data_IF_049744664659
#
_entry.id   IF_049744664659
#
_cell.length_a   1.000
_cell.length_b   1.000
_cell.length_c   1.000
_cell.angle_alpha   90.00
_cell.angle_beta   90.00
_cell.angle_gamma   90.00
#
_symmetry.space_group_name_H-M   'P 1'
#
loop_
_entity.id
_entity.type
_entity.pdbx_description
1 polymer ?
#
# COMPACT_ATOMS: atom_id res chain seq x y z
N UNK A 1 11.35 -19.46 27.68
CA UNK A 1 11.89 -17.78 26.49
C UNK A 1 11.52 -17.31 28.26
N UNK A 2 10.56 -17.18 29.13
CA UNK A 2 10.83 -16.24 30.38
C UNK A 2 11.77 -16.94 30.88
N UNK A 3 12.21 -18.12 31.16
CA UNK A 3 13.60 -18.52 31.48
C UNK A 3 14.94 -18.13 31.36
N UNK A 4 15.03 -17.92 29.55
CA UNK A 4 15.79 -17.72 29.71
C UNK A 4 16.09 -15.75 29.28
N UNK A 5 15.01 -14.84 29.27
CA UNK A 5 14.64 -13.63 29.43
C UNK A 5 14.30 -12.68 30.16
N UNK A 6 14.83 -12.94 31.57
CA UNK A 6 14.31 -12.08 32.60
C UNK A 6 13.52 -10.79 32.35
N UNK A 7 12.86 -10.42 32.62
CA UNK A 7 11.82 -8.77 32.27
C UNK A 7 11.28 -8.87 30.96
N UNK A 8 10.83 -9.90 29.85
CA UNK A 8 10.60 -10.23 29.31
C UNK A 8 8.89 -9.73 29.17
N UNK A 9 8.20 -9.17 28.11
CA UNK A 9 6.78 -8.72 27.94
C UNK A 9 6.29 -9.34 27.36
N UNK A 10 4.83 -10.14 26.97
CA UNK A 10 4.19 -11.12 26.04
C UNK A 10 3.28 -9.87 25.97
N UNK A 11 2.76 -9.54 24.69
CA UNK A 11 1.81 -9.05 24.71
C UNK A 11 0.89 -10.23 23.61
N UNK A 12 -0.17 -10.21 23.84
CA UNK A 12 -1.22 -11.31 23.41
C UNK A 12 -2.41 -10.57 22.36
N UNK A 13 -1.71 -11.00 21.25
CA UNK A 13 -3.05 -10.51 20.29
C UNK A 13 -3.99 -11.55 19.43
N UNK A 14 -5.28 -11.49 19.33
CA UNK A 14 -6.42 -12.12 18.95
C UNK A 14 -6.60 -12.12 17.46
N UNK A 15 -5.86 -11.26 17.29
CA UNK A 15 -6.06 -11.02 15.24
C UNK A 15 -4.85 -10.28 14.87
N UNK A 16 -4.63 -10.36 13.32
CA UNK A 16 -2.76 -10.06 12.93
C UNK A 16 -3.35 -8.31 13.23
N UNK A 17 -4.60 -7.73 12.90
CA UNK A 17 -4.32 -6.07 12.81
C UNK A 17 -3.86 -5.78 14.24
N UNK A 18 -4.85 -6.44 15.90
CA UNK A 18 -4.37 -6.01 16.96
C UNK A 18 -3.07 -6.20 16.83
N UNK A 19 -2.37 -7.02 16.34
CA UNK A 19 -0.51 -7.62 16.42
C UNK A 19 0.08 -6.33 15.71
N UNK A 20 -0.77 -6.01 14.96
CA UNK A 20 -0.07 -4.57 14.16
C UNK A 20 -0.11 -3.47 14.98
N UNK A 21 -1.29 -3.23 15.62
CA UNK A 21 -0.68 -1.75 16.48
C UNK A 21 -0.47 -1.79 17.37
N UNK A 22 -0.43 -3.39 18.57
CA UNK A 22 0.73 -3.32 19.41
C UNK A 22 2.08 -2.87 19.25
N UNK A 23 2.36 -3.54 18.15
CA UNK A 23 3.57 -4.02 17.48
C UNK A 23 4.16 -2.14 17.17
N UNK A 24 3.26 -1.77 16.68
CA UNK A 24 3.40 -0.40 16.02
C UNK A 24 4.02 0.61 17.26
N UNK A 25 2.43 0.25 18.45
CA UNK A 25 2.42 1.11 19.46
C UNK A 25 4.41 0.76 20.80
N UNK A 26 4.38 -0.54 20.64
CA UNK A 26 5.25 -1.13 21.72
C UNK A 26 6.24 -1.16 21.11
N UNK A 27 6.47 -1.15 19.93
CA UNK A 27 7.95 -1.49 19.23
C UNK A 27 8.56 -3.18 19.30
N UNK A 28 7.87 -3.88 19.70
CA UNK A 28 8.45 -5.16 20.29
C UNK A 28 9.84 -5.68 18.96
N UNK A 29 10.65 -6.44 20.06
CA UNK A 29 11.75 -7.23 19.55
C UNK A 29 11.45 -7.65 18.75
N UNK A 30 10.32 -8.62 18.53
CA UNK A 30 9.73 -10.01 17.90
C UNK A 30 7.99 -10.11 17.83
N UNK A 31 7.49 -10.18 16.92
CA UNK A 31 6.80 -10.45 17.08
C UNK A 31 6.08 -12.17 16.43
N UNK A 32 5.38 -12.99 17.31
CA UNK A 32 5.21 -14.16 17.09
C UNK A 32 3.36 -14.59 15.96
N UNK A 33 3.63 -15.19 15.23
CA UNK A 33 2.31 -15.78 14.18
C UNK A 33 1.85 -16.94 14.20
N UNK A 34 0.59 -17.26 14.65
CA UNK A 34 0.41 -18.59 14.07
C UNK A 34 -0.34 -18.92 13.31
N UNK A 35 0.17 -20.55 12.90
CA UNK A 35 0.36 -20.70 11.13
C UNK A 35 -1.31 -20.36 10.97
N UNK A 36 -2.23 -20.97 11.69
CA UNK A 36 -3.67 -19.94 11.30
C UNK A 36 -3.70 -19.50 10.76
N UNK A 37 -3.30 -18.10 11.73
CA UNK A 37 -3.15 -16.42 11.08
C UNK A 37 -2.68 -16.42 9.32
N UNK A 38 -1.25 -17.41 9.32
CA UNK A 38 -0.55 -17.25 7.85
C UNK A 38 -1.39 -17.51 7.03
N UNK A 39 -2.29 -18.54 6.75
CA UNK A 39 -2.94 -19.00 6.06
C UNK A 39 -4.74 -18.22 5.27
N UNK A 40 -4.67 -16.97 6.52
CA UNK A 40 -5.77 -16.12 5.74
C UNK A 40 -5.26 -15.23 5.00
N UNK A 41 -6.36 -15.15 4.22
CA UNK A 41 -6.11 -13.84 3.00
C UNK A 41 -5.92 -12.51 3.42
N UNK A 42 -5.95 -11.76 4.61
CA UNK A 42 -5.77 -10.49 5.15
C UNK A 42 -4.11 -10.68 5.65
N UNK A 43 -3.53 -12.16 5.68
CA UNK A 43 -2.10 -12.21 6.23
C UNK A 43 -0.99 -11.18 4.95
N UNK A 44 -1.05 -11.91 3.46
CA UNK A 44 -0.89 -11.12 2.35
C UNK A 44 -0.58 -9.49 2.54
N UNK A 45 -1.85 -9.02 2.98
CA UNK A 45 -1.89 -7.52 3.29
C UNK A 45 -0.73 -6.70 4.33
N UNK A 46 -1.25 -7.89 5.92
CA UNK A 46 -0.44 -7.34 6.72
C UNK A 46 1.19 -7.38 6.69
N UNK A 47 1.78 -8.60 5.70
CA UNK A 47 3.12 -9.01 5.82
C UNK A 47 3.17 -7.69 4.81
N UNK A 48 2.86 -6.72 4.11
CA UNK A 48 3.37 -5.21 3.69
C UNK A 48 3.47 -4.41 5.09
N UNK A 49 2.24 -4.73 5.67
CA UNK A 49 2.46 -3.56 6.80
C UNK A 49 3.67 -4.57 8.23
N UNK A 50 3.85 -5.52 8.53
CA UNK A 50 4.41 -6.18 8.94
C UNK A 50 6.46 -5.96 8.43
N UNK A 51 6.55 -5.99 6.99
CA UNK A 51 7.53 -5.51 6.73
C UNK A 51 7.97 -3.97 6.63
N UNK A 52 7.05 -2.81 7.05
CA UNK A 52 7.13 -1.86 7.26
C UNK A 52 7.79 -1.44 8.35
N UNK A 53 7.34 -2.15 9.39
CA UNK A 53 7.94 -2.55 10.98
C UNK A 53 9.12 -2.91 10.57
N UNK A 54 10.12 -2.49 11.63
CA UNK A 54 11.89 -2.96 12.01
C UNK A 54 11.65 -4.22 12.65
N UNK A 55 10.54 -5.06 13.22
CA UNK A 55 10.14 -5.84 13.64
C UNK A 55 10.63 -7.65 13.06
N UNK A 56 10.52 -8.21 13.73
CA UNK A 56 10.74 -9.51 13.32
C UNK A 56 9.68 -10.84 13.32
N UNK A 57 8.64 -10.64 12.49
CA UNK A 57 7.79 -11.41 12.74
C UNK A 57 8.36 -13.07 12.58
N UNK A 58 7.51 -13.55 13.25
CA UNK A 58 8.39 -15.36 13.53
C UNK A 58 6.52 -16.04 13.27
N UNK A 59 6.54 -17.29 12.17
CA UNK A 59 5.46 -17.76 12.16
C UNK A 59 5.68 -18.94 12.75
N UNK A 60 5.02 -19.87 13.59
CA UNK A 60 4.67 -21.00 14.42
C UNK A 60 3.89 -21.80 13.85
N UNK A 61 4.02 -22.95 13.56
CA UNK A 61 3.48 -24.22 12.77
C UNK A 61 3.52 -24.97 13.48
N UNK A 62 2.39 -25.89 12.99
CA UNK A 62 1.84 -27.12 14.11
C UNK A 62 2.20 -27.90 13.62
N UNK A 63 2.61 -28.44 12.23
CA UNK A 63 3.17 -29.57 11.83
C UNK A 63 3.80 -30.11 11.09
N UNK A 64 4.85 -30.75 11.04
CA UNK A 64 5.73 -31.28 9.95
C UNK A 64 5.33 -31.54 8.19
N UNK A 65 3.95 -31.59 8.26
CA UNK A 65 3.72 -31.68 7.12
C UNK A 65 2.38 -30.81 6.56
N UNK A 66 2.62 -29.79 6.97
CA UNK A 66 1.76 -28.64 6.72
C UNK A 66 2.89 -28.19 5.66
N UNK A 67 1.84 -28.47 4.33
CA UNK A 67 2.40 -27.27 2.87
C UNK A 67 2.76 -26.31 3.34
N UNK A 68 4.05 -25.48 3.72
CA UNK A 68 4.26 -23.91 3.55
C UNK A 68 3.36 -22.93 2.88
N UNK A 69 2.45 -22.39 3.60
CA UNK A 69 2.04 -21.05 2.72
C UNK A 69 3.52 -20.26 2.23
N UNK A 70 3.23 -20.85 0.94
CA UNK A 70 4.07 -20.66 0.00
C UNK A 70 5.72 -20.86 0.44
N UNK A 71 6.52 -21.73 -0.06
CA UNK A 71 7.75 -22.02 -0.54
C UNK A 71 8.65 -21.20 0.11
N UNK A 72 9.39 -21.11 0.91
CA UNK A 72 10.08 -20.18 1.26
C UNK A 72 11.47 -19.70 0.33
N UNK A 73 11.79 -18.91 -0.03
CA UNK A 73 12.81 -18.60 -0.72
C UNK A 73 13.97 -19.23 0.43
N UNK A 74 15.12 -20.24 -0.32
CA UNK A 74 15.76 -20.24 0.45
C UNK A 74 17.03 -19.57 0.74
N UNK A 75 17.56 -19.09 1.75
CA UNK A 75 18.68 -18.31 2.03
C UNK A 75 17.95 -16.85 2.03
N UNK A 76 18.33 -16.06 3.33
CA UNK A 76 19.67 -14.77 4.00
C UNK A 76 18.93 -14.20 2.60
N UNK A 77 17.81 -12.91 3.05
CA UNK A 77 17.68 -11.85 2.40
C UNK A 77 17.48 -10.86 4.05
N UNK A 78 18.38 -10.69 4.64
CA UNK A 78 18.41 -9.38 5.61
C UNK A 78 17.26 -8.73 5.90
N UNK A 79 16.35 -8.44 6.76
CA UNK A 79 15.28 -7.45 7.14
C UNK A 79 14.06 -8.09 7.18
N UNK A 80 13.74 -8.24 8.07
CA UNK A 80 11.61 -7.81 8.16
C UNK A 80 11.29 -9.81 7.73
N UNK A 81 12.42 -10.75 7.81
CA UNK A 81 11.73 -11.76 7.55
C UNK A 81 10.83 -12.48 8.16
N UNK A 82 9.89 -13.17 7.85
CA UNK A 82 9.20 -14.44 8.73
C UNK A 82 10.05 -15.40 8.82
N UNK A 83 10.16 -16.26 9.52
CA UNK A 83 10.85 -16.86 10.56
C UNK A 83 10.44 -18.25 10.88
N UNK A 84 9.82 -19.45 10.37
CA UNK A 84 8.82 -20.62 10.60
C UNK A 84 9.86 -21.03 11.65
N UNK A 85 9.42 -21.80 12.49
CA UNK A 85 9.52 -22.54 13.86
C UNK A 85 8.21 -23.01 13.99
N UNK A 86 8.93 -24.56 14.16
CA UNK A 86 7.95 -25.78 14.70
C UNK A 86 7.41 -26.35 15.95
N UNK A 87 6.41 -26.34 16.44
CA UNK A 87 5.92 -26.95 17.55
C UNK A 87 6.63 -27.85 17.94
N UNK A 88 7.00 -28.78 16.93
CA UNK A 88 8.30 -30.07 17.43
C UNK A 88 9.43 -29.38 17.45
N UNK A 89 10.02 -28.37 17.70
CA UNK A 89 11.57 -27.99 17.98
C UNK A 89 11.66 -28.08 19.75
N UNK A 90 12.72 -28.42 19.91
CA UNK A 90 13.42 -28.35 21.01
C UNK A 90 13.31 -27.89 21.79
N UNK A 91 12.99 -27.54 23.03
CA UNK A 91 13.57 -25.69 24.02
C UNK A 91 14.41 -25.39 23.66
N UNK A 92 15.89 -26.23 23.51
CA UNK A 92 17.31 -25.58 23.52
C UNK A 92 17.34 -25.02 22.23
N UNK A 93 16.79 -25.60 21.31
CA UNK A 93 16.57 -25.24 19.64
C UNK A 93 15.73 -23.77 19.80
N UNK A 94 14.94 -23.83 20.05
CA UNK A 94 13.83 -22.41 20.01
C UNK A 94 15.27 -21.43 20.58
N UNK A 95 15.54 -21.87 21.44
CA UNK A 95 16.60 -20.64 22.07
C UNK A 95 17.35 -20.25 21.36
N UNK A 96 18.58 -21.07 20.72
CA UNK A 96 19.45 -20.83 19.82
C UNK A 96 18.92 -20.18 18.88
N UNK A 97 17.81 -20.80 17.81
CA UNK A 97 17.04 -19.59 16.90
C UNK A 97 16.92 -18.27 17.31
N UNK A 98 16.03 -17.89 18.29
CA UNK A 98 16.26 -16.69 18.94
C UNK A 98 17.22 -15.90 19.58
N UNK A 99 18.42 -16.79 19.99
CA UNK A 99 19.64 -16.04 19.86
C UNK A 99 20.31 -15.58 18.84
N UNK A 100 20.19 -16.36 17.44
CA UNK A 100 20.33 -15.71 16.46
C UNK A 100 19.61 -14.72 15.85
N UNK A 101 18.93 -14.30 15.82
CA UNK A 101 17.70 -13.63 15.51
C UNK A 101 17.92 -12.30 16.35
N UNK A 102 17.96 -12.35 17.60
CA UNK A 102 18.58 -11.03 18.86
C UNK A 102 20.02 -10.49 17.74
N UNK A 103 20.61 -11.39 17.29
CA UNK A 103 22.23 -10.77 17.39
C UNK A 103 22.20 -10.42 15.49
N UNK A 104 21.16 -10.91 14.97
CA UNK A 104 21.35 -10.84 13.41
C UNK A 104 21.19 -8.45 13.45
N UNK A 105 21.98 -8.59 12.29
CA UNK A 105 21.78 -6.81 12.21
C UNK A 105 20.37 -6.57 11.34
N UNK A 106 19.87 -5.30 11.97
CA UNK A 106 18.94 -4.76 11.45
C UNK A 106 19.09 -3.85 9.98
N UNK A 107 18.47 -4.19 9.03
CA UNK A 107 18.44 -3.26 8.05
C UNK A 107 18.24 -1.65 8.10
N UNK A 108 17.11 -1.13 8.84
CA UNK A 108 16.74 -0.08 9.01
C UNK A 108 16.91 0.80 10.31
N UNK A 109 17.83 0.69 10.77
CA UNK A 109 18.27 1.94 12.27
C UNK A 109 17.65 2.85 11.44
N UNK A 110 16.76 3.88 11.93
CA UNK A 110 16.30 5.34 11.39
C UNK A 110 17.10 6.41 11.68
N UNK A 111 17.62 6.14 10.32
CA UNK A 111 17.80 7.46 9.86
C UNK A 111 16.99 8.71 10.17
N UNK A 112 17.11 9.42 11.21
CA UNK A 112 16.55 10.63 10.99
C UNK A 112 17.05 11.72 9.74
N UNK A 113 17.02 11.22 8.58
CA UNK A 113 17.17 12.29 7.69
C UNK A 113 16.44 13.55 8.47
N UNK A 114 17.00 14.89 8.24
CA UNK A 114 16.65 15.81 8.13
C UNK A 114 16.37 16.38 6.66
N UNK A 115 14.74 17.27 6.54
CA UNK A 115 14.10 17.78 5.40
C UNK A 115 15.41 18.24 4.68
N UNK A 116 15.50 18.06 3.53
CA UNK A 116 16.02 18.76 2.43
C UNK A 116 15.55 20.25 2.47
N UNK A 117 16.25 21.33 2.58
CA UNK A 117 15.51 22.83 1.94
C UNK A 117 15.27 22.65 1.06
N UNK A 118 14.10 22.97 0.84
CA UNK A 118 13.19 23.17 -0.30
C UNK A 118 13.99 24.13 -1.60
N UNK A 119 14.45 23.22 -2.83
CA UNK A 119 14.87 24.38 -4.12
C UNK A 119 13.75 24.79 -4.45
N UNK A 120 14.26 26.19 -5.06
CA UNK A 120 12.69 27.29 -5.70
C UNK A 120 12.29 26.14 -6.40
N UNK A 121 10.93 26.01 -6.42
CA UNK A 121 10.25 25.14 -7.55
C UNK A 121 9.47 25.94 -8.90
N UNK A 122 9.85 25.28 -9.67
CA UNK A 122 9.25 25.22 -10.73
C UNK A 122 7.86 26.16 -10.73
N UNK A 123 7.02 26.20 -11.93
CA UNK A 123 5.64 26.80 -11.68
C UNK A 123 5.11 25.54 -11.65
N UNK A 124 3.95 25.74 -10.41
CA UNK A 124 3.62 24.14 -9.81
C UNK A 124 2.45 24.13 -11.17
N UNK A 125 2.14 22.88 -11.68
CA UNK A 125 1.25 22.64 -12.67
C UNK A 125 -0.31 22.36 -11.88
N UNK A 126 -1.12 22.63 -12.79
CA UNK A 126 -2.30 22.37 -12.29
C UNK A 126 -3.55 21.31 -11.93
N UNK A 127 -2.30 20.28 -13.00
CA UNK A 127 -2.81 18.69 -13.16
C UNK A 127 -2.21 18.08 -11.40
N UNK A 128 -3.11 16.67 -11.62
CA UNK A 128 -3.47 16.26 -10.62
C UNK A 128 -3.69 14.96 -10.94
N UNK A 129 -2.62 13.50 -10.13
CA UNK A 129 -3.14 12.41 -10.15
C UNK A 129 -4.13 11.70 -9.79
N UNK A 130 -4.89 10.74 -10.48
CA UNK A 130 -5.74 9.95 -9.56
C UNK A 130 -4.79 8.06 -10.11
N UNK A 131 -5.17 7.51 -8.87
CA UNK A 131 -4.33 6.45 -9.05
C UNK A 131 -5.71 5.40 -8.60
N UNK A 132 -5.85 3.98 -9.06
CA UNK A 132 -6.49 3.18 -8.46
C UNK A 132 -5.39 1.48 -8.85
N UNK A 133 -5.66 0.74 -7.55
CA UNK A 133 -5.08 -0.19 -7.19
C UNK A 133 -5.96 -1.55 -6.38
N UNK A 134 -5.74 -2.60 -6.14
CA UNK A 134 -6.15 -3.56 -5.37
C UNK A 134 -5.27 -4.76 -5.03
N UNK A 135 -5.09 -6.03 -5.09
CA UNK A 135 -4.10 -7.29 -5.37
C UNK A 135 -2.95 -7.12 -5.49
N UNK A 136 -1.91 -6.73 -4.66
CA UNK A 136 -0.80 -6.09 -4.94
C UNK A 136 -0.49 -4.59 -5.07
N UNK A 137 -1.82 -4.17 -4.62
CA UNK A 137 -1.20 -2.37 -5.11
C UNK A 137 -0.49 -1.78 -4.13
N UNK A 138 -0.68 -2.52 -2.80
CA UNK A 138 0.69 -2.10 -1.13
C UNK A 138 1.55 -1.82 -1.87
N UNK A 139 2.49 -3.04 -2.93
CA UNK A 139 4.30 -3.00 -2.83
C UNK A 139 3.86 -2.04 -4.25
N UNK A 140 2.64 -2.18 -5.03
CA UNK A 140 2.39 -1.23 -6.36
C UNK A 140 2.89 0.79 -6.22
N UNK A 141 2.13 0.55 -4.77
CA UNK A 141 2.16 2.07 -4.46
C UNK A 141 3.15 2.51 -4.15
N UNK A 142 3.89 1.48 -2.58
CA UNK A 142 5.27 1.98 -2.47
C UNK A 142 6.31 2.12 -3.46
N UNK A 143 6.06 1.22 -4.28
CA UNK A 143 7.27 1.76 -5.47
C UNK A 143 6.87 2.72 -6.34
N UNK A 144 5.90 3.12 -6.62
CA UNK A 144 5.24 4.45 -7.13
C UNK A 144 5.52 5.64 -6.65
N UNK A 145 5.25 5.70 -4.91
CA UNK A 145 4.97 6.70 -4.15
C UNK A 145 6.98 7.29 -3.28
N UNK A 146 7.46 6.16 -3.76
CA UNK A 146 9.45 6.60 -3.34
C UNK A 146 10.02 7.76 -4.18
N UNK A 147 9.33 7.90 -5.58
CA UNK A 147 9.39 8.49 -6.44
C UNK A 147 9.11 9.63 -6.15
N UNK A 148 8.06 10.36 -5.53
CA UNK A 148 7.39 11.52 -5.79
C UNK A 148 8.02 12.73 -4.95
N UNK A 149 7.80 13.99 -5.35
CA UNK A 149 8.80 14.93 -4.15
C UNK A 149 8.13 15.49 -3.89
N UNK A 150 8.25 16.34 -2.90
CA UNK A 150 7.78 16.87 -1.32
C UNK A 150 6.56 17.83 -1.90
N UNK A 151 6.50 18.21 -3.17
CA UNK A 151 5.93 19.54 -4.10
C UNK A 151 5.18 18.46 -4.76
N UNK A 152 4.77 17.58 -4.75
CA UNK A 152 4.19 16.48 -6.33
C UNK A 152 2.65 16.94 -6.19
N UNK A 153 2.03 16.62 -7.66
CA UNK A 153 1.20 17.23 -7.73
C UNK A 153 0.07 16.27 -6.79
N UNK A 154 -1.23 17.25 -6.68
CA UNK A 154 -2.10 16.46 -5.44
C UNK A 154 -2.62 15.04 -5.64
N UNK A 155 -2.75 14.19 -5.04
CA UNK A 155 -2.37 12.72 -5.76
C UNK A 155 -4.16 12.16 -4.71
N UNK A 156 -4.73 11.69 -5.59
CA UNK A 156 -6.12 11.09 -5.22
C UNK A 156 -5.92 9.11 -5.52
N UNK A 157 -5.69 8.46 -4.43
CA UNK A 157 -5.68 6.97 -4.65
C UNK A 157 -6.81 6.17 -3.79
N UNK A 158 -7.21 5.51 -4.66
CA UNK A 158 -8.09 3.93 -4.88
C UNK A 158 -7.32 3.24 -3.94
N UNK A 159 -7.33 2.09 -2.73
CA UNK A 159 -6.92 1.07 -2.94
C UNK A 159 -7.69 -0.14 -2.39
N UNK A 160 -8.09 -1.33 -2.78
CA UNK A 160 -9.52 -2.25 -2.02
C UNK A 160 -8.39 -2.73 -1.02
N UNK A 161 -9.16 -2.63 0.06
CA UNK A 161 -8.67 -3.14 1.15
C UNK A 161 -9.75 -3.70 2.12
N UNK A 162 -9.54 -4.33 3.05
CA UNK A 162 -10.67 -4.76 3.89
C UNK A 162 -10.77 -3.39 4.68
N UNK A 163 -11.66 -3.26 5.26
CA UNK A 163 -11.99 -1.92 6.68
C UNK A 163 -11.12 -1.71 7.54
N UNK A 164 -10.18 -2.28 7.74
CA UNK A 164 -9.48 -2.35 9.27
C UNK A 164 -8.06 -2.32 8.66
N UNK A 165 -7.57 -1.90 7.39
CA UNK A 165 -6.36 -2.16 6.95
C UNK A 165 -5.62 -0.41 7.05
N UNK A 166 -7.03 0.58 6.37
CA UNK A 166 -6.75 1.68 5.97
C UNK A 166 -5.85 2.63 6.95
N UNK A 167 -6.08 2.44 7.77
CA UNK A 167 -5.22 3.51 8.49
C UNK A 167 -3.90 3.17 8.97
N UNK A 168 -3.59 1.72 8.96
CA UNK A 168 -2.15 1.15 8.89
C UNK A 168 -1.44 1.64 7.85
N UNK A 169 -2.02 1.31 6.16
CA UNK A 169 -1.46 1.78 4.66
C UNK A 169 -0.72 3.19 4.85
N UNK A 170 -2.16 3.90 5.13
CA UNK A 170 -1.82 5.27 4.91
C UNK A 170 -0.03 5.51 5.59
N UNK A 171 -0.13 5.28 7.01
CA UNK A 171 0.82 5.66 7.72
C UNK A 171 2.01 4.82 7.20
N UNK A 172 1.70 3.99 6.50
CA UNK A 172 3.01 2.79 5.99
C UNK A 172 3.79 3.81 4.64
N UNK A 173 2.33 4.59 3.30
CA UNK A 173 2.81 5.13 2.56
C UNK A 173 3.37 6.88 2.74
N UNK A 174 2.70 7.35 3.88
CA UNK A 174 3.75 8.38 4.24
C UNK A 174 4.92 8.33 5.01
N UNK A 175 5.52 7.38 5.70
CA UNK A 175 7.02 7.33 6.13
C UNK A 175 7.51 6.76 4.91
N UNK A 176 7.18 7.00 3.59
CA UNK A 176 7.85 6.48 2.51
C UNK A 176 7.60 7.28 1.59
N UNK A 177 7.08 7.93 1.54
CA UNK A 177 6.70 9.11 0.41
C UNK A 177 7.30 10.91 0.71
N UNK A 178 7.90 11.51 0.12
CA UNK A 178 8.65 12.92 0.38
C UNK A 178 7.36 13.69 0.73
N UNK A 179 5.83 13.55 0.25
CA UNK A 179 5.02 13.90 -0.18
C UNK A 179 3.85 13.65 1.40
N UNK A 180 3.28 14.50 1.84
CA UNK A 180 2.40 14.28 2.90
C UNK A 180 1.25 13.15 2.51
N UNK A 181 1.05 12.35 3.23
CA UNK A 181 0.26 11.09 2.81
C UNK A 181 -0.65 11.30 3.80
N UNK A 182 -1.76 10.96 3.28
CA UNK A 182 -3.25 11.25 4.26
C UNK A 182 -4.18 10.35 3.79
N UNK A 183 -5.32 9.71 4.89
CA UNK A 183 -6.25 9.49 4.79
C UNK A 183 -7.31 10.24 3.96
N UNK A 184 -8.39 9.78 3.29
CA UNK A 184 -8.82 10.57 2.50
C UNK A 184 -9.83 10.89 3.40
N UNK A 185 -10.39 12.24 3.14
CA UNK A 185 -11.74 12.81 4.46
C UNK A 185 -12.30 13.49 3.37
N UNK A 186 -13.22 13.77 4.03
CA UNK A 186 -14.34 14.29 3.48
C UNK A 186 -14.38 16.06 3.32
N UNK A 187 -14.87 17.04 2.32
CA UNK A 187 -14.69 18.18 2.30
C UNK A 187 -13.01 19.30 2.53
N UNK A 188 -11.97 17.92 2.28
CA UNK A 188 -10.88 18.62 2.41
C UNK A 188 -10.15 19.03 1.14
N UNK A 189 -9.56 20.16 1.28
CA UNK A 189 -8.82 20.71 0.28
C UNK A 189 -7.52 19.97 -1.06
N UNK A 190 -7.94 19.97 -2.07
CA UNK A 190 -7.15 19.36 -2.73
C UNK A 190 -5.43 19.93 -2.79
N UNK A 191 -4.61 19.91 -2.44
CA UNK A 191 -3.73 20.74 -2.72
C UNK A 191 -1.96 20.38 -2.81
N UNK A 192 -1.44 20.95 -3.50
CA UNK A 192 0.40 20.17 -3.74
C UNK A 192 1.28 19.33 -2.84
N UNK A 193 1.59 18.78 -3.11
CA UNK A 193 2.24 18.17 -1.82
C UNK A 193 1.84 17.26 -0.96
N UNK A 194 0.70 16.66 -1.39
CA UNK A 194 -0.30 15.74 -0.63
C UNK A 194 -1.13 14.88 -1.67
N UNK A 195 -0.91 13.15 -0.94
CA UNK A 195 -1.64 12.47 -1.53
C UNK A 195 -2.64 11.66 -0.38
N UNK A 196 -3.99 11.98 -1.18
CA UNK A 196 -5.27 11.01 -0.31
C UNK A 196 -5.14 10.14 -0.72
N UNK A 197 -5.70 9.01 0.32
CA UNK A 197 -5.53 8.16 -0.09
C UNK A 197 -6.77 7.09 0.90
N UNK A 198 -7.83 6.57 0.16
CA UNK A 198 -9.08 6.11 0.25
C UNK A 198 -8.67 4.79 0.01
N UNK A 199 -8.34 3.76 1.26
CA UNK A 199 -8.55 2.44 1.97
C UNK A 199 -9.41 2.11 2.77
N UNK A 200 -10.12 1.30 2.80
CA UNK A 200 -10.97 0.71 3.94
C UNK A 200 -12.17 1.74 4.59
N UNK A 201 -12.17 2.65 3.40
CA UNK A 201 -13.56 2.98 3.43
C UNK A 201 -14.95 2.73 3.46
N UNK A 202 -15.89 3.35 4.30
CA UNK A 202 -17.32 2.66 4.13
C UNK A 202 -17.88 3.83 3.33
N UNK A 203 -17.61 4.47 2.22
CA UNK A 203 -17.94 5.53 1.22
C UNK A 203 -17.05 5.71 0.54
N UNK A 204 -18.01 5.89 -1.12
CA UNK A 204 -17.03 6.24 -1.91
C UNK A 204 -16.42 7.62 -2.43
N UNK A 205 -14.69 7.05 -2.67
CA UNK A 205 -13.72 8.92 -2.66
C UNK A 205 -14.25 9.15 -4.48
N UNK A 206 -13.89 10.51 -4.04
CA UNK A 206 -13.69 11.49 -5.24
C UNK A 206 -13.78 13.11 -5.02
N UNK A 207 -13.39 13.58 -6.02
CA UNK A 207 -13.84 15.12 -5.87
C UNK A 207 -15.07 15.98 -6.32
N UNK A 208 -15.55 17.35 -5.55
CA UNK A 208 -16.19 17.47 -5.38
C UNK A 208 -16.16 19.10 -6.41
N UNK A 209 -17.04 19.22 -7.36
CA UNK A 209 -16.97 20.34 -8.21
C UNK A 209 -16.77 21.39 -7.38
N UNK A 210 -16.70 21.97 -6.40
CA UNK A 210 -16.36 22.91 -5.51
C UNK A 210 -14.95 23.70 -5.71
N UNK A 211 -14.93 24.93 -6.14
CA UNK A 211 -13.82 26.10 -5.86
C UNK A 211 -13.32 26.06 -5.02
N UNK A 212 -12.81 26.11 -3.90
CA UNK A 212 -11.18 25.35 -4.44
C UNK A 212 -11.83 24.16 -4.70
N UNK A 213 -11.11 23.13 -5.13
CA UNK A 213 -11.03 21.53 -5.61
C UNK A 213 -11.11 21.13 -4.14
N UNK A 214 -11.69 20.19 -4.05
CA UNK A 214 -11.95 19.77 -2.26
C UNK A 214 -12.13 18.07 -2.33
N UNK A 215 -11.66 17.03 -2.21
CA UNK A 215 -12.53 15.69 -1.38
C UNK A 215 -13.78 15.37 -1.10
N UNK A 216 -14.45 14.22 -1.74
CA UNK A 216 -15.88 14.48 -1.61
C UNK A 216 -15.85 12.43 -1.06
N UNK A 217 -16.70 12.53 0.21
CA UNK A 217 -16.80 11.24 0.46
C UNK A 217 -18.48 10.75 0.32
N UNK A 218 -19.01 10.23 -0.71
CA UNK A 218 -20.16 9.88 -1.24
C UNK A 218 -20.69 8.58 -1.02
N UNK A 219 -21.86 8.28 -0.41
CA UNK A 219 -22.56 7.18 0.15
C UNK A 219 -23.12 6.99 -1.24
N UNK A 220 -23.35 5.13 -1.27
CA UNK A 220 -23.70 4.52 -2.37
C UNK A 220 -23.34 2.83 -2.30
N UNK A 221 -24.06 2.39 -3.03
CA UNK A 221 -24.05 1.20 -3.40
C UNK A 221 -22.36 0.81 -3.73
N UNK A 222 -22.35 -0.65 -3.34
CA UNK A 222 -20.69 -1.07 -4.35
C UNK A 222 -20.79 -0.94 -5.84
N UNK A 223 -20.08 -0.39 -6.60
CA UNK A 223 -19.27 -0.33 -8.04
C UNK A 223 -18.43 -1.33 -7.93
N UNK A 224 -18.66 -2.93 -8.83
CA UNK A 224 -18.00 -3.78 -9.43
C UNK A 224 -17.69 -4.48 -7.95
N UNK A 225 -18.71 -4.55 -7.09
CA UNK A 225 -18.50 -5.01 -6.07
C UNK A 225 -17.39 -4.42 -4.93
N UNK A 226 -17.00 -3.35 -5.31
CA UNK A 226 -16.05 -2.57 -4.47
C UNK A 226 -16.34 -1.24 -3.40
N UNK A 227 -16.13 -1.06 -2.74
CA UNK A 227 -16.28 -0.06 -1.94
C UNK A 227 -14.94 0.35 -0.90
N UNK A 228 -14.44 1.72 -1.08
CA UNK A 228 -14.62 2.80 -2.19
C UNK A 228 -14.17 1.60 -3.37
N UNK A 229 -14.52 2.36 -4.69
CA UNK A 229 -14.22 1.90 -5.75
C UNK A 229 -13.33 3.57 -6.60
N UNK A 230 -12.78 2.39 -7.23
CA UNK A 230 -11.63 2.93 -8.65
C UNK A 230 -12.71 4.21 -9.34
N UNK A 231 -13.62 3.31 -9.81
CA UNK A 231 -14.50 3.89 -11.29
C UNK A 231 -15.47 5.37 -10.51
N UNK A 232 -15.17 5.20 -9.46
CA UNK A 232 -16.16 6.78 -7.97
C UNK A 232 -15.34 7.13 -8.41
N UNK A 233 -13.82 7.16 -8.03
CA UNK A 233 -12.94 8.37 -7.74
C UNK A 233 -12.76 8.87 -9.63
N UNK A 234 -12.60 7.75 -10.07
CA UNK A 234 -12.46 8.42 -11.76
C UNK A 234 -13.69 9.04 -12.40
N UNK A 235 -14.74 8.78 -11.87
CA UNK A 235 -16.03 9.44 -12.79
C UNK A 235 -16.28 10.83 -12.09
N UNK A 236 -15.95 10.69 -10.63
CA UNK A 236 -15.86 12.17 -10.07
C UNK A 236 -15.39 13.26 -10.78
N UNK A 237 -13.74 12.88 -11.23
CA UNK A 237 -12.97 13.70 -11.71
C UNK A 237 -13.08 13.94 -13.49
N UNK A 238 -13.79 13.04 -13.89
CA UNK A 238 -14.17 13.33 -15.69
C UNK A 238 -14.43 15.06 -15.66
N UNK A 239 -14.97 15.93 -15.13
CA UNK A 239 -15.57 17.29 -15.38
C UNK A 239 -13.49 17.91 -15.36
N UNK A 240 -13.30 17.21 -15.04
CA UNK A 240 -11.19 18.21 -15.41
C UNK A 240 -10.26 17.45 -15.50
N UNK A 241 -11.13 16.35 -16.46
CA UNK A 241 -10.22 15.41 -17.61
C UNK A 241 -9.05 16.00 -18.07
N UNK A 242 -8.75 17.27 -18.67
CA UNK A 242 -7.99 17.81 -19.07
C UNK A 242 -6.73 18.14 -18.23
N UNK A 243 -6.89 18.22 -16.79
CA UNK A 243 -6.22 18.28 -15.66
C UNK A 243 -5.88 17.23 -14.95
N UNK A 244 -6.28 16.13 -15.67
CA UNK A 244 -6.38 14.95 -15.02
C UNK A 244 -5.12 14.03 -15.75
N UNK A 245 -4.23 13.17 -14.51
CA UNK A 245 -3.30 12.03 -14.83
C UNK A 245 -3.71 10.83 -14.47
N UNK A 246 -4.11 9.99 -15.02
CA UNK A 246 -5.11 8.50 -14.31
C UNK A 246 -3.94 7.42 -14.38
N UNK A 247 -4.01 6.50 -13.35
CA UNK A 247 -3.22 5.23 -14.11
C UNK A 247 -4.04 4.29 -12.88
N UNK A 248 -3.78 2.82 -13.36
CA UNK A 248 -4.41 1.36 -13.05
C UNK A 248 -3.79 0.58 -12.85
N UNK A 249 -2.98 -0.13 -11.14
CA UNK A 249 -2.17 -0.58 -11.44
C UNK A 249 -2.89 -1.79 -10.77
N UNK A 250 -1.60 -3.01 -10.54
CA UNK A 250 -2.49 -4.34 -10.10
C UNK A 250 -3.25 -4.76 -9.34
N UNK A 251 -4.17 -5.79 -9.73
CA UNK A 251 -5.34 -5.80 -8.97
C UNK A 251 -5.96 -6.95 -9.98
N UNK A 252 -6.91 -7.71 -9.24
CA UNK A 252 -7.99 -8.36 -10.06
C UNK A 252 -8.94 -7.74 -10.10
N UNK A 253 -10.19 -8.20 -10.79
CA UNK A 253 -11.47 -7.45 -11.63
C UNK A 253 -11.10 -6.38 -12.75
N UNK A 254 -12.57 -5.50 -12.57
CA UNK A 254 -12.42 -4.58 -13.77
C UNK A 254 -12.39 -2.69 -13.08
N UNK A 255 -12.96 -3.23 -11.47
CA UNK A 255 -12.89 -1.44 -11.15
C UNK A 255 -12.04 -0.60 -11.69
N UNK A 256 -12.32 0.65 -11.88
CA UNK A 256 -11.59 1.33 -12.53
C UNK A 256 -11.65 1.68 -14.19
N UNK A 257 -11.58 0.60 -14.51
CA UNK A 257 -11.45 0.55 -16.56
C UNK A 257 -12.38 1.28 -17.27
N UNK A 258 -13.87 1.13 -16.68
CA UNK A 258 -14.99 2.32 -17.54
C UNK A 258 -14.34 3.79 -17.11
N UNK A 259 -14.18 3.58 -15.50
CA UNK A 259 -13.68 5.26 -15.56
C UNK A 259 -12.84 5.70 -15.67
N UNK A 260 -11.44 4.73 -16.17
CA UNK A 260 -10.53 5.32 -16.74
C UNK A 260 -10.33 5.74 -18.54
N UNK A 261 -11.65 4.64 -18.63
CA UNK A 261 -12.33 5.18 -20.34
C UNK A 261 -12.39 6.45 -20.35
N UNK A 262 -13.84 6.74 -19.43
CA UNK A 262 -14.82 7.76 -19.37
C UNK A 262 -13.32 9.24 -19.50
N UNK A 263 -12.39 8.96 -18.19
CA UNK A 263 -11.42 10.44 -18.16
C UNK A 263 -10.68 10.12 -19.77
N UNK A 264 -9.90 9.35 -20.13
CA UNK A 264 -9.54 9.20 -21.41
C UNK A 264 -10.53 9.99 -22.75
N UNK A 265 -11.82 9.46 -22.40
CA UNK A 265 -12.88 10.47 -23.93
C UNK A 265 -12.85 12.18 -23.38
N UNK A 266 -12.64 12.06 -22.11
CA UNK A 266 -12.73 13.56 -21.44
C UNK A 266 -11.65 14.24 -21.69
N UNK A 267 -10.08 13.43 -22.56
CA UNK A 267 -9.22 14.28 -22.76
C UNK A 267 -7.85 14.32 -20.98
N UNK A 268 -8.23 13.27 -20.39
CA UNK A 268 -7.18 12.63 -19.35
C UNK A 268 -5.87 12.14 -19.94
N UNK A 269 -4.77 12.21 -19.66
CA UNK A 269 -3.77 11.81 -19.92
C UNK A 269 -3.70 9.84 -19.13
N UNK A 270 -3.70 8.70 -19.91
CA UNK A 270 -4.45 7.38 -18.86
C UNK A 270 -2.95 6.10 -18.85
N UNK A 271 -2.84 6.14 -17.83
CA UNK A 271 -1.93 4.56 -17.58
C UNK A 271 -2.58 3.53 -17.52
N UNK A 272 -2.09 2.36 -17.65
CA UNK A 272 -1.89 1.46 -16.92
C UNK A 272 -0.39 0.24 -16.71
N UNK A 273 -1.00 -0.23 -15.18
CA UNK A 273 0.51 -1.35 -14.80
C UNK A 273 0.83 -2.30 -16.35
N UNK A 274 2.09 -2.77 -16.82
CA UNK A 274 2.01 -3.48 -17.74
C UNK A 274 1.78 -5.25 -17.08
N UNK A 275 1.68 -6.03 -17.88
CA UNK A 275 1.75 -7.94 -17.49
C UNK A 275 3.23 -8.37 -16.56
N UNK A 276 4.28 -7.58 -16.70
CA UNK A 276 5.32 -8.15 -16.28
C UNK A 276 5.83 -7.79 -14.97
N UNK A 277 5.15 -6.73 -14.44
CA UNK A 277 5.36 -6.28 -13.41
C UNK A 277 4.04 -6.22 -12.23
N UNK A 278 2.56 -7.16 -13.08
CA UNK A 278 1.84 -6.99 -11.92
C UNK A 278 1.76 -8.12 -11.04
N UNK A 279 1.27 -7.77 -10.21
CA UNK A 279 1.36 -9.34 -9.40
C UNK A 279 0.22 -10.22 -9.57
N UNK A 280 -1.57 -9.04 -10.12
CA UNK A 280 -2.30 -9.73 -10.57
C UNK A 280 -3.02 -8.53 -11.61
N UNK A 281 -2.58 -9.17 -13.00
CA UNK A 281 -2.65 -8.40 -14.03
C UNK A 281 -4.59 -8.49 -14.96
N UNK A 282 -5.36 -8.61 -13.70
CA UNK A 282 -6.84 -7.84 -14.22
C UNK A 282 -7.34 -6.59 -14.62
N UNK A 283 -7.01 -5.69 -13.05
CA UNK A 283 -7.68 -4.54 -13.46
C UNK A 283 -6.90 -3.73 -14.38
N UNK A 284 -5.35 -3.67 -14.61
CA UNK A 284 -4.27 -3.30 -15.55
C UNK A 284 -5.19 -3.61 -17.19
N UNK A 285 -5.07 -5.28 -17.13
CA UNK A 285 -5.91 -5.62 -18.26
C UNK A 285 -6.97 -5.59 -18.82
N UNK A 286 -8.33 -4.99 -18.14
CA UNK A 286 -9.32 -4.40 -18.88
C UNK A 286 -9.50 -3.49 -18.99
N UNK A 287 -8.61 -2.23 -18.36
CA UNK A 287 -8.51 -1.14 -18.64
C UNK A 287 -7.75 -0.81 -19.93
N UNK A 288 -6.80 -1.87 -20.55
CA UNK A 288 -5.95 -1.52 -21.44
C UNK A 288 -6.78 -2.21 -22.84
N UNK A 289 -7.29 -3.38 -22.64
CA UNK A 289 -8.39 -4.16 -23.37
C UNK A 289 -9.59 -3.02 -24.02
N UNK A 290 -10.45 -2.53 -23.11
CA UNK A 290 -11.58 -1.32 -23.29
C UNK A 290 -10.67 -0.13 -23.43
N UNK A 291 -9.94 0.04 -24.24
CA UNK A 291 -9.39 1.59 -24.66
C UNK A 291 -8.93 2.40 -23.58
N UNK A 292 -9.71 2.03 -22.24
CA UNK A 292 -9.12 3.01 -21.09
C UNK A 292 -7.53 3.61 -21.10
N UNK A 293 -6.99 2.94 -20.91
CA UNK A 293 -5.38 3.29 -20.75
C UNK A 293 -5.05 3.96 -22.24
N UNK A 294 -3.96 4.77 -22.32
CA UNK A 294 -3.54 5.55 -23.95
C UNK A 294 -2.00 4.11 -23.92
N UNK A 295 -1.43 4.31 -22.47
CA UNK A 295 -0.04 3.80 -22.10
C UNK A 295 0.01 2.51 -21.13
N UNK A 296 0.40 1.17 -21.51
CA UNK A 296 1.18 0.74 -20.38
C UNK A 296 2.54 0.66 -20.26
N UNK A 297 2.67 0.54 -19.00
CA UNK A 297 3.93 1.21 -18.42
C UNK A 297 4.43 0.22 -17.25
N UNK A 298 6.02 -0.16 -17.12
CA UNK A 298 6.07 -1.14 -15.71
C UNK A 298 6.11 -0.30 -14.39
N UNK A 299 5.88 -1.25 -13.35
CA UNK A 299 5.93 -0.56 -12.41
C UNK A 299 6.76 0.45 -11.85
N UNK A 300 8.05 0.26 -12.39
CA UNK A 300 9.65 1.03 -12.33
C UNK A 300 9.58 2.04 -12.89
N UNK A 301 8.39 2.32 -13.99
CA UNK A 301 8.25 3.18 -14.61
C UNK A 301 7.47 4.52 -14.57
N UNK A 302 6.34 3.86 -13.83
CA UNK A 302 5.08 4.36 -13.49
C UNK A 302 5.02 5.75 -12.67
N UNK A 303 6.15 5.93 -11.69
CA UNK A 303 6.38 7.29 -10.79
C UNK A 303 6.59 8.58 -12.45
N UNK A 304 7.77 8.06 -12.51
CA UNK A 304 8.30 8.99 -13.66
C UNK A 304 7.14 9.56 -14.81
N UNK A 305 6.44 8.18 -15.49
CA UNK A 305 5.73 8.57 -16.23
C UNK A 305 4.44 9.37 -16.17
N UNK A 306 3.91 9.16 -14.49
CA UNK A 306 2.96 9.98 -13.96
C UNK A 306 3.19 11.78 -13.88
N UNK A 307 4.61 11.75 -13.35
CA UNK A 307 5.10 13.23 -13.19
C UNK A 307 5.02 13.70 -14.30
N UNK A 308 5.73 13.16 -15.22
CA UNK A 308 6.05 13.78 -16.29
C UNK A 308 5.13 14.76 -17.24
N UNK A 309 3.38 13.62 -17.22
CA UNK A 309 2.66 13.63 -17.82
C UNK A 309 1.73 15.15 -16.80
N UNK A 310 2.26 15.14 -15.42
CA UNK A 310 1.35 16.57 -15.21
C UNK A 310 2.25 17.65 -15.54
N UNK A 311 3.45 17.69 -16.15
CA UNK A 311 4.49 18.92 -16.69
C UNK A 311 4.11 19.27 -17.94
N UNK A 312 3.50 18.58 -19.22
CA UNK A 312 2.72 18.64 -20.40
C UNK A 312 1.51 18.98 -20.56
#
# INVERSE_FOLDING_TARGET
MEAAYPGMQVLLANNLMMAYNQAEAGQPKFAFVEDGFTKLAEFEMMLALFNALDIRWVSVMDDMNAAPARRASPLLNVGAGIFELTKSDSPRQFIQYFDMMVKAPRKNAPQTRGRPSAQPSAPKSNKMILIGSSTGGVEALRSVLVGFPTDCPPTLIVQHTGKNFGQGLVSLLDRICPAKVVAADDNRPIEHGHVYVAAGQTRHFGMSQRKPLRTRLKEGPPISGHMPSVDALFSSAVPFAKDVVAAILTGMGQDGAKGLLDLRNAGATTFAQDKQSSVVYGMPRVAWENGGAQKQVSLARMAGALLQACKT
#
